data_IF_036641162464
#
_entry.id   IF_036641162464
#
_cell.length_a   1.000
_cell.length_b   1.000
_cell.length_c   1.000
_cell.angle_alpha   90.00
_cell.angle_beta   90.00
_cell.angle_gamma   90.00
#
_symmetry.space_group_name_H-M   'P 1'
#
loop_
_entity.id
_entity.type
_entity.pdbx_description
1 polymer ?
#
# COMPACT_ATOMS: atom_id res chain seq x y z
N UNK A 1 26.82 -1.69 24.28
CA UNK A 1 25.59 -1.48 24.97
C UNK A 1 24.71 -1.87 24.03
N UNK A 2 24.41 -2.87 24.50
CA UNK A 2 22.82 -3.24 23.73
C UNK A 2 21.69 -2.36 23.81
N UNK A 3 20.87 -1.95 22.50
CA UNK A 3 19.57 -1.16 22.46
C UNK A 3 18.77 -2.54 23.05
N UNK A 4 18.06 -1.91 23.58
CA UNK A 4 16.84 -3.47 24.26
C UNK A 4 15.60 -2.15 23.89
N UNK A 5 14.47 -2.77 22.45
CA UNK A 5 13.44 -2.37 22.75
C UNK A 5 12.40 -2.35 23.80
N UNK A 6 11.39 -1.28 24.26
CA UNK A 6 10.26 -1.18 24.74
C UNK A 6 9.33 -2.34 23.91
N UNK A 7 7.77 -2.55 24.23
CA UNK A 7 7.05 -3.31 24.10
C UNK A 7 5.69 -2.38 23.04
N UNK A 8 6.27 -0.60 23.55
CA UNK A 8 5.89 0.60 22.60
C UNK A 8 6.27 0.82 21.39
N UNK A 9 7.96 0.64 21.08
CA UNK A 9 8.61 0.83 20.31
C UNK A 9 8.10 -0.58 19.23
N UNK A 10 7.81 -2.10 20.09
CA UNK A 10 7.79 -2.97 18.66
C UNK A 10 6.37 -2.43 18.30
N UNK A 11 5.18 -2.39 19.09
CA UNK A 11 4.39 -1.81 18.59
C UNK A 11 3.96 -0.82 17.27
N UNK A 12 4.71 0.69 17.76
CA UNK A 12 5.04 1.47 16.99
C UNK A 12 5.83 0.93 15.28
N UNK A 13 6.84 0.16 15.62
CA UNK A 13 7.95 -0.20 14.45
C UNK A 13 6.95 -1.30 13.61
N UNK A 14 5.79 -2.04 14.18
CA UNK A 14 4.92 -2.93 13.64
C UNK A 14 3.78 -2.36 12.80
N UNK A 15 3.42 -0.54 13.15
CA UNK A 15 2.61 -0.05 12.68
C UNK A 15 3.19 0.78 11.69
N UNK A 16 4.43 0.94 11.80
CA UNK A 16 5.06 1.61 10.35
C UNK A 16 5.43 0.45 9.43
N UNK A 17 5.41 -0.17 10.04
CA UNK A 17 5.76 -1.54 9.13
C UNK A 17 4.70 -1.38 8.00
N UNK A 18 3.47 -2.06 8.76
CA UNK A 18 2.04 -2.01 7.91
C UNK A 18 1.61 -1.09 7.31
N UNK A 19 2.18 0.03 7.70
CA UNK A 19 1.87 1.58 6.90
C UNK A 19 2.64 1.57 5.66
N UNK A 20 3.80 1.56 5.77
CA UNK A 20 4.47 1.17 4.79
C UNK A 20 4.41 0.74 3.64
N UNK A 21 3.95 -0.68 3.97
CA UNK A 21 3.28 -1.92 2.99
C UNK A 21 1.90 -1.31 2.56
N UNK A 22 1.25 -1.10 3.04
CA UNK A 22 0.07 -0.40 2.62
C UNK A 22 0.37 0.90 1.64
N UNK A 23 0.87 1.62 1.73
CA UNK A 23 1.99 2.52 0.44
C UNK A 23 2.19 2.07 -0.35
N UNK A 24 3.30 1.04 -0.31
CA UNK A 24 3.73 0.36 -1.40
C UNK A 24 2.82 -0.31 -2.24
N UNK A 25 1.89 -0.81 -1.56
CA UNK A 25 0.75 -1.38 -2.40
C UNK A 25 -0.20 -0.71 -3.25
N UNK A 26 -0.42 0.23 -2.82
CA UNK A 26 -1.40 1.14 -3.43
C UNK A 26 -0.56 2.12 -4.89
N UNK A 27 0.75 2.13 -4.85
CA UNK A 27 1.67 2.91 -5.61
C UNK A 27 1.83 1.66 -6.43
N UNK A 28 2.21 0.28 -6.24
CA UNK A 28 2.32 -1.24 -6.74
C UNK A 28 1.16 -0.89 -7.93
N UNK A 29 -0.33 -0.81 -7.13
CA UNK A 29 -1.38 -0.82 -7.99
C UNK A 29 -1.34 0.13 -9.06
N UNK A 30 -1.15 1.71 -8.76
CA UNK A 30 -0.92 2.46 -9.74
C UNK A 30 0.06 2.05 -10.75
N UNK A 31 0.73 1.57 -10.74
CA UNK A 31 2.01 1.03 -11.54
C UNK A 31 1.54 -0.07 -12.54
N UNK A 32 0.40 -0.51 -12.21
CA UNK A 32 -0.26 -1.96 -12.43
C UNK A 32 -1.33 -1.52 -13.50
N UNK A 33 -2.04 -0.59 -12.83
CA UNK A 33 -2.91 0.21 -13.76
C UNK A 33 -2.96 1.26 -14.79
N UNK A 34 -1.60 1.37 -15.11
CA UNK A 34 -1.09 2.22 -15.97
C UNK A 34 -1.00 0.89 -17.04
N UNK A 35 -0.52 -0.34 -16.74
CA UNK A 35 0.00 -0.49 -17.90
C UNK A 35 -1.34 -2.31 -18.29
N UNK A 36 -2.27 -2.41 -17.47
CA UNK A 36 -3.69 -2.44 -17.12
C UNK A 36 -4.36 -1.72 -18.56
N UNK A 37 -4.67 -0.61 -18.48
CA UNK A 37 -5.01 0.53 -19.42
C UNK A 37 -4.04 0.07 -20.70
N UNK A 38 -3.33 0.00 -20.87
CA UNK A 38 -2.95 0.12 -22.33
C UNK A 38 -2.91 -1.55 -22.41
N UNK A 39 -3.40 -2.45 -21.95
CA UNK A 39 -3.78 -3.92 -23.06
C UNK A 39 -5.52 -3.92 -22.42
N UNK A 40 -6.46 -3.22 -21.99
CA UNK A 40 -7.70 -4.18 -21.54
C UNK A 40 -8.44 -2.55 -22.18
N UNK A 41 -7.58 -1.36 -22.26
CA UNK A 41 -8.46 -0.04 -22.12
C UNK A 41 -9.02 0.40 -20.69
N UNK A 42 -9.79 1.18 -21.09
CA UNK A 42 -10.60 1.80 -19.89
C UNK A 42 -11.74 0.67 -19.37
N UNK A 43 -11.80 0.88 -17.79
CA UNK A 43 -12.91 0.29 -17.09
C UNK A 43 -13.70 0.26 -15.72
N UNK A 44 -13.88 -0.13 -15.49
CA UNK A 44 -15.35 0.25 -14.06
C UNK A 44 -14.22 0.25 -13.15
N UNK A 45 -14.51 1.04 -11.72
CA UNK A 45 -14.60 1.30 -10.74
C UNK A 45 -13.80 0.33 -9.84
N UNK A 46 -13.91 -1.23 -9.90
CA UNK A 46 -13.39 -2.26 -8.79
C UNK A 46 -12.65 -3.11 -9.72
N UNK A 47 -11.70 -2.71 -10.38
CA UNK A 47 -11.29 -3.71 -10.88
C UNK A 47 -9.56 -4.34 -9.79
N UNK A 48 -9.10 -5.32 -10.51
CA UNK A 48 -7.60 -5.34 -9.44
C UNK A 48 -6.83 -4.43 -9.13
N UNK A 49 -6.56 -3.55 -10.38
CA UNK A 49 -5.81 -2.86 -9.63
C UNK A 49 -6.26 -1.44 -9.28
N UNK A 50 -7.47 -0.94 -9.73
CA UNK A 50 -8.39 0.09 -8.83
C UNK A 50 -8.29 -0.24 -7.23
N UNK A 51 -8.78 -1.05 -6.76
CA UNK A 51 -8.59 -2.02 -5.61
C UNK A 51 -7.54 -1.52 -4.57
N UNK A 52 -6.03 -2.23 -5.11
CA UNK A 52 -4.98 -2.23 -4.65
C UNK A 52 -4.45 -0.58 -4.69
N UNK A 53 -5.13 0.39 -5.29
CA UNK A 53 -5.01 1.91 -5.28
C UNK A 53 -5.75 2.58 -4.28
N UNK A 54 -6.76 2.04 -4.57
CA UNK A 54 -8.11 2.16 -3.14
C UNK A 54 -7.80 1.68 -1.75
N UNK A 55 -6.78 0.71 -1.46
CA UNK A 55 -5.79 0.19 -0.42
C UNK A 55 -5.41 1.28 0.34
N UNK A 56 -4.35 2.13 -0.04
CA UNK A 56 -4.10 3.46 -0.25
C UNK A 56 -4.75 4.84 0.30
N UNK A 57 -5.78 4.96 -0.30
CA UNK A 57 -6.65 6.33 0.02
C UNK A 57 -6.72 6.87 1.42
N UNK A 58 -6.59 6.73 2.88
CA UNK A 58 -6.95 6.64 3.96
C UNK A 58 -5.67 7.67 3.37
N UNK A 59 -6.08 9.32 4.24
CA UNK A 59 -4.50 9.88 4.47
C UNK A 59 -4.22 9.44 5.99
N UNK A 60 -2.60 9.35 6.27
CA UNK A 60 -1.99 8.64 7.05
C UNK A 60 -0.99 9.49 7.40
#
# INVERSE_FOLDING_TARGET
MELKRSKEDNFLLAFLVVLCLYHIIARFGLAVDLQWHTDIGRDELFTPPHIMILAGIVPT
#
